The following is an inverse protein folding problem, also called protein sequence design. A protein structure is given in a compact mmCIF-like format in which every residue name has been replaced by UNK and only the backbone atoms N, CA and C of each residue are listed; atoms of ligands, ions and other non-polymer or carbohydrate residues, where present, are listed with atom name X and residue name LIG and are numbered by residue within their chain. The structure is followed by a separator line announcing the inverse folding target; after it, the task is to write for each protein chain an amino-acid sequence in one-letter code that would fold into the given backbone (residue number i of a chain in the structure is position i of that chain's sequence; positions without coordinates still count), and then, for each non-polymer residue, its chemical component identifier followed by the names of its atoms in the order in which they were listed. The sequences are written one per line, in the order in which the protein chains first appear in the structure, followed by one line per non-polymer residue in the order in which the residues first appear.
data_IF_424370619946
#
_entry.id   IF_424370619946
#
_cell.length_a   1.000
_cell.length_b   1.000
_cell.length_c   1.000
_cell.angle_alpha   90.00
_cell.angle_beta   90.00
_cell.angle_gamma   90.00
#
_symmetry.space_group_name_H-M   'P 1'
#
loop_
_entity.id
_entity.type
_entity.pdbx_description
1 polymer ?
#
# COMPACT_ATOMS: atom_id res chain seq x y z
N UNK A 1 -6.76 14.91 22.72
CA UNK A 1 -6.58 13.71 21.81
C UNK A 1 -7.91 13.94 20.40
N UNK A 2 -6.80 14.21 19.54
CA UNK A 2 -7.58 14.63 17.67
C UNK A 2 -7.14 12.91 17.06
N UNK A 3 -7.80 12.85 16.54
CA UNK A 3 -7.68 11.60 16.03
C UNK A 3 -7.29 12.05 14.43
N UNK A 4 -6.08 11.19 13.81
CA UNK A 4 -5.56 11.39 12.93
C UNK A 4 -5.72 10.45 12.09
N UNK A 5 -6.10 10.73 10.56
CA UNK A 5 -6.06 9.82 9.45
C UNK A 5 -5.82 10.34 8.13
N UNK A 6 -5.10 9.13 7.23
CA UNK A 6 -4.57 9.09 6.27
C UNK A 6 -4.92 8.03 5.76
N UNK A 7 -5.52 8.37 4.24
CA UNK A 7 -6.55 7.26 3.44
C UNK A 7 -6.21 7.67 2.13
N UNK A 8 -5.42 6.29 1.55
CA UNK A 8 -4.83 6.55 0.18
C UNK A 8 -5.69 5.18 -0.44
N UNK A 9 -6.26 5.72 -1.73
CA UNK A 9 -6.88 5.14 -2.64
C UNK A 9 -6.10 4.87 -4.34
N UNK A 10 -5.84 3.60 -4.51
CA UNK A 10 -5.37 3.39 -6.04
C UNK A 10 -6.99 2.74 -6.71
N UNK A 11 -7.18 2.98 -8.03
CA UNK A 11 -7.82 2.43 -9.15
C UNK A 11 -7.76 2.68 -10.19
N UNK A 12 -7.44 1.37 -10.90
CA UNK A 12 -6.88 1.20 -12.09
C UNK A 12 -7.81 2.27 -13.35
N UNK A 13 -8.89 2.17 -12.67
CA UNK A 13 -10.32 3.05 -13.61
C UNK A 13 -9.39 4.07 -13.59
N UNK A 14 -9.13 4.94 -12.86
CA UNK A 14 -8.87 6.03 -12.79
C UNK A 14 -7.87 6.66 -12.22
N UNK A 15 -6.80 5.99 -12.01
CA UNK A 15 -5.42 6.48 -11.79
C UNK A 15 -4.80 5.64 -13.62
N UNK A 16 -4.91 5.97 -14.44
CA UNK A 16 -3.69 5.76 -15.91
C UNK A 16 -3.74 3.86 -15.81
N UNK A 17 -4.24 3.21 -15.45
CA UNK A 17 -4.38 1.48 -15.90
C UNK A 17 -3.92 0.63 -14.60
N UNK A 18 -3.75 -0.08 -14.34
CA UNK A 18 -3.47 -1.52 -13.46
C UNK A 18 -1.87 -1.12 -12.97
N UNK A 19 -1.96 -1.41 -12.10
CA UNK A 19 -0.24 -1.80 -10.91
C UNK A 19 0.01 -3.02 -11.38
N UNK A 20 0.89 -3.50 -12.72
CA UNK A 20 1.28 -4.47 -12.83
C UNK A 20 2.62 -4.86 -12.56
N UNK A 21 2.67 -6.50 -11.24
CA UNK A 21 3.54 -6.74 -10.67
C UNK A 21 4.16 -8.11 -11.07
N UNK A 22 5.75 -7.84 -10.89
CA UNK A 22 6.20 -9.33 -11.52
C UNK A 22 6.22 -9.92 -10.51
N UNK A 23 6.21 -11.80 -11.13
CA UNK A 23 6.49 -12.71 -10.44
C UNK A 23 8.04 -13.25 -9.56
N UNK A 24 7.30 -13.68 -8.14
CA UNK A 24 8.64 -13.94 -7.77
C UNK A 24 8.93 -13.74 -6.20
N UNK A 25 9.76 -13.58 -5.33
CA UNK A 25 9.79 -13.37 -3.80
C UNK A 25 10.19 -11.87 -3.40
N UNK A 26 10.59 -11.03 -4.83
CA UNK A 26 10.41 -9.75 -4.51
C UNK A 26 8.84 -8.92 -3.78
N UNK A 27 9.20 -8.27 -3.01
CA UNK A 27 7.66 -7.42 -3.26
C UNK A 27 7.57 -6.10 -3.69
N UNK A 28 6.79 -6.03 -4.00
CA UNK A 28 6.44 -4.65 -5.09
C UNK A 28 5.76 -3.57 -3.45
N UNK A 29 6.73 -2.07 -3.79
CA UNK A 29 5.80 -1.32 -3.21
C UNK A 29 4.83 -0.52 -4.19
N UNK A 30 3.27 -0.23 -3.31
CA UNK A 30 2.09 -0.50 -4.11
C UNK A 30 2.18 1.41 -3.96
N UNK A 31 2.24 1.67 -5.09
CA UNK A 31 2.35 3.60 -5.02
C UNK A 31 0.61 3.91 -5.09
N UNK A 32 1.06 5.16 -4.66
CA UNK A 32 -0.87 5.91 -4.37
C UNK A 32 -0.49 7.21 -5.07
N UNK A 33 -1.93 7.65 -6.27
CA UNK A 33 -2.08 8.92 -6.20
C UNK A 33 -2.38 10.05 -5.36
N UNK A 34 -1.41 11.16 -5.77
CA UNK A 34 -1.88 12.64 -4.47
C UNK A 34 -3.17 13.01 -5.16
N UNK A 35 -3.88 13.76 -3.77
CA UNK A 35 -5.11 14.31 -3.74
C UNK A 35 -6.18 13.84 -4.74
N UNK A 36 -6.79 12.37 -5.15
CA UNK A 36 -7.24 11.47 -5.65
C UNK A 36 -8.92 11.77 -4.52
N UNK A 37 -9.81 11.49 -5.65
CA UNK A 37 -11.25 11.63 -5.45
C UNK A 37 -11.73 11.11 -4.07
N UNK A 38 -11.34 9.70 -3.11
CA UNK A 38 -11.52 9.02 -2.20
C UNK A 38 -9.91 9.26 -1.00
N UNK A 39 -8.76 9.99 -1.71
CA UNK A 39 -7.76 9.92 -0.72
C UNK A 39 -8.07 11.18 0.34
N UNK A 40 -8.08 10.57 1.60
CA UNK A 40 -8.16 11.54 2.77
C UNK A 40 -6.86 11.98 3.43
N UNK A 41 -6.19 13.18 3.54
CA UNK A 41 -5.28 13.16 4.33
C UNK A 41 -4.85 15.08 4.86
N UNK A 42 -5.56 15.26 5.90
CA UNK A 42 -5.51 16.00 6.70
C UNK A 42 -4.46 16.80 7.24
N UNK A 43 -3.56 16.51 7.21
CA UNK A 43 -2.12 16.44 8.07
C UNK A 43 -0.52 16.54 7.51
N UNK A 44 -0.89 16.16 5.63
CA UNK A 44 -0.17 15.93 4.69
C UNK A 44 0.85 15.09 5.06
N UNK A 45 0.60 13.77 5.14
CA UNK A 45 0.92 12.50 5.73
C UNK A 45 1.28 11.51 4.32
N UNK A 46 0.91 12.39 3.20
CA UNK A 46 1.15 11.63 1.93
C UNK A 46 1.08 13.44 0.51
N UNK A 47 1.88 13.79 1.18
CA UNK A 47 2.29 14.93 0.02
C UNK A 47 3.18 14.26 -1.21
N UNK A 48 2.91 15.23 -2.27
CA UNK A 48 3.58 14.76 -3.66
C UNK A 48 4.63 15.63 -3.53
N UNK A 49 4.93 16.89 -2.55
CA UNK A 49 6.23 17.55 -2.35
C UNK A 49 6.48 17.11 -1.22
N UNK A 50 7.71 16.56 -0.78
CA UNK A 50 8.00 16.73 1.02
C UNK A 50 9.92 17.20 0.88
N UNK A 51 10.23 17.80 1.78
CA UNK A 51 11.42 18.87 1.99
C UNK A 51 12.01 19.08 0.74
N UNK A 52 10.77 20.01 -0.16
CA UNK A 52 11.26 20.50 -1.57
C UNK A 52 11.03 19.90 -2.58
N UNK A 53 11.68 18.45 -2.53
CA UNK A 53 11.55 17.27 -3.46
C UNK A 53 10.42 17.09 -4.10
N UNK A 54 9.57 17.50 -5.66
CA UNK A 54 8.93 16.19 -6.12
C UNK A 54 8.57 14.85 -6.03
N UNK A 55 7.90 14.37 -5.49
CA UNK A 55 7.60 12.60 -6.12
C UNK A 55 6.52 12.79 -6.63
N UNK A 56 6.76 12.60 -8.15
CA UNK A 56 5.80 12.42 -9.19
C UNK A 56 4.99 10.71 -8.89
N UNK A 57 3.44 10.34 -8.93
CA UNK A 57 3.11 9.34 -8.72
C UNK A 57 3.20 8.78 -9.88
N UNK A 58 3.19 7.43 -10.76
CA UNK A 58 3.25 6.25 -10.19
C UNK A 58 4.92 6.27 -9.92
N UNK A 59 5.54 6.64 -10.79
CA UNK A 59 7.21 6.05 -10.85
C UNK A 59 7.89 6.56 -9.79
N UNK A 60 8.10 7.73 -8.84
CA UNK A 60 8.62 7.81 -7.83
C UNK A 60 8.25 6.44 -6.50
N UNK A 61 8.92 5.97 -6.04
CA UNK A 61 8.75 5.07 -4.58
C UNK A 61 7.99 5.76 -3.23
N UNK A 62 8.84 6.95 -3.06
CA UNK A 62 7.69 8.02 -2.54
C UNK A 62 6.16 8.37 -2.72
N UNK A 63 5.66 8.25 -3.85
CA UNK A 63 4.24 7.75 -4.17
C UNK A 63 3.37 6.78 -3.23
N UNK A 64 4.29 6.26 -2.69
CA UNK A 64 3.79 4.69 -2.10
C UNK A 64 3.67 4.88 -0.75
N UNK A 65 3.96 6.01 0.34
CA UNK A 65 4.28 6.30 1.52
C UNK A 65 3.11 6.91 2.23
N UNK A 66 2.91 6.41 3.43
CA UNK A 66 2.09 7.26 4.51
C UNK A 66 3.20 7.60 5.64
N UNK A 67 3.61 8.96 5.54
CA UNK A 67 4.32 9.60 6.17
C UNK A 67 3.41 10.38 7.92
N UNK A 68 3.58 9.22 8.81
CA UNK A 68 3.07 9.82 10.40
C UNK A 68 3.75 11.10 10.35
N UNK A 69 2.22 11.85 11.41
CA UNK A 69 2.40 13.38 11.71
C UNK A 69 3.21 13.13 13.02
N UNK A 70 2.41 11.76 13.85
CA UNK A 70 3.03 11.77 15.27
C UNK A 70 3.37 10.73 15.48
N UNK A 71 4.10 10.59 17.06
CA UNK A 71 4.12 9.25 17.55
C UNK A 71 3.15 8.77 18.59
N UNK A 72 2.26 7.35 18.28
CA UNK A 72 1.25 7.19 18.63
C UNK A 72 1.42 5.52 18.36
N UNK A 73 0.07 4.79 19.44
CA UNK A 73 -0.22 3.35 18.80
C UNK A 73 -1.56 4.14 17.42
N UNK A 74 -1.07 2.98 16.27
CA UNK A 74 -1.94 3.27 15.67
C UNK A 74 -2.46 2.04 14.88
N UNK A 75 -3.27 2.20 13.78
CA UNK A 75 -4.09 1.10 12.98
C UNK A 75 -4.06 1.08 11.34
N UNK A 76 -3.28 0.29 10.96
CA UNK A 76 -3.04 0.08 9.67
C UNK A 76 -4.52 -0.77 9.10
N UNK A 77 -4.84 -0.70 7.94
CA UNK A 77 -5.44 -0.91 7.22
C UNK A 77 -5.56 -1.17 5.64
N UNK A 78 -5.06 -2.53 5.06
CA UNK A 78 -5.10 -2.95 3.90
C UNK A 78 -6.19 -3.21 2.77
N UNK A 79 -6.88 -3.00 1.98
CA UNK A 79 -8.08 -3.47 0.69
C UNK A 79 -6.71 -3.75 -0.67
N UNK A 80 -6.72 -5.08 -0.80
CA UNK A 80 -6.45 -5.10 -2.08
C UNK A 80 -6.86 -6.71 -3.31
N UNK A 81 -7.26 -5.59 -4.48
CA UNK A 81 -7.98 -6.56 -5.79
C UNK A 81 -6.92 -6.48 -6.80
N UNK A 82 -6.66 -7.85 -6.83
CA UNK A 82 -6.09 -8.27 -8.25
C UNK A 82 -7.18 -8.47 -9.07
N UNK A 83 -6.61 -8.35 -10.06
CA UNK A 83 -7.22 -9.25 -11.14
C UNK A 83 -7.31 -10.50 -11.00
N UNK A 84 -8.70 -11.05 -11.98
CA UNK A 84 -8.59 -12.97 -12.07
C UNK A 84 -7.01 -13.55 -12.51
N UNK A 85 -6.49 -14.32 -10.85
CA UNK A 85 -5.84 -14.55 -10.87
C UNK A 85 -5.96 -16.36 -10.56
N UNK A 86 -7.21 -17.07 -11.45
CA UNK A 86 -7.27 -18.10 -10.86
C UNK A 86 -6.78 -19.09 -11.86
N UNK A 87 -6.73 -20.62 -11.61
CA UNK A 87 -6.40 -21.22 -12.79
C UNK A 87 -5.04 -22.00 -12.33
N UNK A 88 -3.91 -22.45 -12.81
CA UNK A 88 -2.91 -22.70 -12.90
C UNK A 88 -1.85 -21.09 -12.82
N UNK A 89 -2.08 -19.92 -12.91
CA UNK A 89 -1.42 -18.90 -12.96
C UNK A 89 -0.92 -18.52 -11.61
N UNK A 90 -1.35 -18.51 -10.66
CA UNK A 90 -1.13 -18.22 -9.33
C UNK A 90 -1.20 -19.47 -8.08
N UNK A 91 -0.97 -19.61 -7.19
CA UNK A 91 -1.06 -20.43 -6.66
C UNK A 91 -0.83 -19.65 -5.03
N UNK A 92 -0.18 -18.40 -5.05
CA UNK A 92 0.05 -17.86 -3.54
C UNK A 92 0.16 -16.53 -4.19
N UNK A 93 -0.58 -15.32 -3.30
CA UNK A 93 -0.88 -14.28 -3.46
C UNK A 93 -0.27 -13.68 -1.72
N UNK A 94 0.69 -12.37 -1.86
CA UNK A 94 0.98 -11.79 -0.67
C UNK A 94 1.58 -10.69 -0.72
N UNK A 95 0.81 -10.00 0.52
CA UNK A 95 1.24 -8.75 0.78
C UNK A 95 1.75 -8.62 2.40
N UNK A 96 1.84 -7.03 2.56
CA UNK A 96 3.10 -7.22 4.06
C UNK A 96 2.74 -5.07 4.37
N UNK A 97 2.69 -4.98 5.65
CA UNK A 97 2.48 -3.79 5.63
C UNK A 97 4.64 -3.52 5.80
N UNK A 98 5.12 -2.39 5.71
CA UNK A 98 6.56 -2.35 6.35
C UNK A 98 6.53 -0.76 6.73
N UNK A 99 7.51 -0.60 7.37
CA UNK A 99 7.93 0.43 8.14
C UNK A 99 9.40 0.71 7.63
N UNK A 100 9.69 2.08 6.83
CA UNK A 100 10.84 2.50 6.64
C UNK A 100 11.20 1.78 5.36
N UNK A 101 9.87 1.16 3.98
CA UNK A 101 10.35 0.42 3.00
C UNK A 101 11.31 0.91 2.40
N UNK A 102 11.88 2.44 2.05
CA UNK A 102 12.72 2.93 1.59
C UNK A 102 14.40 3.50 1.78
N UNK A 103 14.00 2.82 2.97
CA UNK A 103 15.16 2.60 3.66
C UNK A 103 16.11 1.44 4.80
N UNK A 104 15.98 1.63 5.91
CA UNK A 104 16.46 0.28 7.04
C UNK A 104 14.53 -0.56 6.84
N UNK A 105 13.94 -1.37 5.64
CA UNK A 105 13.38 -2.24 5.37
C UNK A 105 12.94 -3.12 6.77
N UNK A 106 11.80 -3.17 7.55
CA UNK A 106 11.37 -3.43 8.47
C UNK A 106 9.81 -4.43 8.16
N UNK A 107 9.44 -5.11 7.83
CA UNK A 107 7.93 -5.82 7.40
C UNK A 107 7.28 -5.98 9.08
N UNK A 108 6.26 -6.09 9.14
CA UNK A 108 4.94 -6.92 9.62
C UNK A 108 3.55 -6.89 9.23
N UNK A 109 2.84 -7.74 9.80
CA UNK A 109 2.07 -8.72 9.11
C UNK A 109 1.87 -9.32 7.88
N UNK A 110 2.95 -9.53 7.63
CA UNK A 110 3.19 -10.75 6.14
C UNK A 110 2.21 -11.99 6.30
N UNK A 111 1.17 -11.96 5.18
CA UNK A 111 0.22 -12.90 5.02
C UNK A 111 0.51 -13.24 3.53
N UNK A 112 -0.09 -14.78 3.54
CA UNK A 112 0.02 -15.36 2.58
C UNK A 112 -0.77 -15.81 2.18
N UNK A 113 -1.42 -15.75 1.21
CA UNK A 113 -3.07 -16.50 0.60
C UNK A 113 -2.98 -17.25 -0.83
N UNK A 114 -3.47 -18.03 -0.87
CA UNK A 114 -3.84 -19.36 -1.58
C UNK A 114 -5.03 -18.38 -2.79
N UNK A 115 -4.78 -18.41 -3.78
CA UNK A 115 -5.63 -18.11 -5.16
C UNK A 115 -7.26 -18.69 -4.79
N UNK A 116 -7.99 -18.36 -4.94
CA UNK A 116 -9.25 -18.31 -4.97
C UNK A 116 -9.58 -18.42 -6.70
N UNK A 117 -10.89 -18.71 -6.96
CA UNK A 117 -11.46 -18.87 -8.00
C UNK A 117 -12.33 -17.38 -8.40
N UNK A 118 -11.78 -16.61 -9.76
CA UNK A 118 -12.12 -15.48 -9.99
C UNK A 118 -11.13 -14.11 -9.30
N UNK A 119 -12.20 -12.64 -9.06
CA UNK A 119 -11.31 -11.63 -8.97
C UNK A 119 -10.66 -12.08 -7.61
N UNK A 120 -9.74 -11.27 -6.57
CA UNK A 120 -8.87 -11.83 -5.18
C UNK A 120 -8.81 -10.48 -4.80
N UNK A 121 -10.02 -10.61 -3.78
CA UNK A 121 -9.97 -8.99 -2.75
C UNK A 121 -9.48 -9.55 -1.64
N UNK A 122 -8.97 -9.31 -0.68
CA UNK A 122 -8.27 -9.60 0.26
C UNK A 122 -8.55 -7.72 1.14
N UNK A 123 -8.66 -7.93 2.77
CA UNK A 123 -8.80 -6.31 3.73
C UNK A 123 -7.84 -7.33 5.02
N UNK A 124 -7.21 -6.51 5.58
CA UNK A 124 -6.54 -6.79 6.37
C UNK A 124 -6.63 -5.34 7.49
N UNK A 125 -6.23 -5.39 8.45
CA UNK A 125 -6.12 -4.50 9.80
C UNK A 125 -4.87 -5.08 10.39
N UNK A 126 -4.04 -4.26 10.79
CA UNK A 126 -3.02 -4.15 12.16
C UNK A 126 -2.39 -3.27 13.09
N UNK A 127 -2.20 -3.39 14.22
CA UNK A 127 -2.06 -2.63 14.99
C UNK A 127 -0.47 -2.09 14.83
N UNK A 128 -0.14 -0.83 15.25
CA UNK A 128 1.44 -0.23 15.09
C UNK A 128 1.85 0.85 15.89
N UNK A 129 3.02 0.80 16.07
CA UNK A 129 3.25 2.02 16.82
C UNK A 129 4.17 3.03 15.83
N UNK A 130 3.39 3.70 15.23
CA UNK A 130 3.71 4.92 14.19
C UNK A 130 5.03 5.72 14.91
N UNK A 131 5.66 6.50 13.79
CA UNK A 131 6.67 7.87 13.90
C UNK A 131 6.76 8.65 12.98
N UNK A 132 7.08 10.16 13.27
CA UNK A 132 7.33 10.71 12.02
C UNK A 132 7.98 10.53 10.99
N UNK A 133 9.41 9.56 11.76
CA UNK A 133 10.57 9.01 11.39
C UNK A 133 10.27 7.73 10.33
N UNK A 134 9.44 7.30 10.46
CA UNK A 134 9.25 5.80 10.00
C UNK A 134 8.28 6.12 9.38
N UNK A 135 8.54 6.28 7.66
CA UNK A 135 7.01 6.16 7.04
C UNK A 135 6.78 4.61 6.41
N UNK A 136 5.40 4.83 6.43
CA UNK A 136 5.19 3.20 6.25
C UNK A 136 4.52 2.59 4.91
N UNK A 137 4.49 1.78 4.25
CA UNK A 137 4.02 1.70 3.01
C UNK A 137 3.40 -0.02 3.33
N UNK A 138 2.95 0.23 2.02
CA UNK A 138 1.97 -1.51 1.90
C UNK A 138 2.81 -2.29 0.28
N UNK A 139 3.17 -3.66 0.50
CA UNK A 139 3.55 -4.33 -0.69
C UNK A 139 3.10 -5.33 -1.12
N UNK A 140 3.22 -6.05 -1.74
CA UNK A 140 2.36 -6.78 -2.90
C UNK A 140 3.45 -7.84 -3.62
N UNK A 141 2.96 -8.84 -3.53
CA UNK A 141 3.90 -10.19 -4.38
C UNK A 141 3.30 -11.44 -4.84
N UNK A 142 3.61 -11.82 -5.62
CA UNK A 142 2.76 -13.68 -5.79
C UNK A 142 3.77 -14.29 -6.93
N UNK A 143 3.58 -15.76 -6.81
CA UNK A 143 4.17 -16.75 -7.15
C UNK A 143 3.93 -16.89 -8.73
N UNK A 144 3.10 -16.42 -9.52
CA UNK A 144 2.89 -16.17 -10.72
C UNK A 144 3.98 -16.81 -11.82
N UNK A 145 3.37 -17.26 -12.92
CA UNK A 145 4.48 -17.33 -14.12
C UNK A 145 4.20 -16.47 -14.58
N UNK A 146 3.73 -15.83 -14.88
CA UNK A 146 3.49 -13.90 -15.25
C UNK A 146 3.35 -13.09 -14.36
N UNK A 147 3.23 -11.77 -15.00
CA UNK A 147 2.85 -10.59 -13.93
C UNK A 147 1.37 -10.88 -14.03
N UNK A 148 0.98 -10.42 -12.77
CA UNK A 148 -0.52 -9.88 -12.42
C UNK A 148 -0.66 -8.31 -12.12
N UNK A 149 -1.77 -8.12 -12.24
CA UNK A 149 -2.34 -6.69 -11.66
C UNK A 149 -3.03 -6.61 -10.67
N UNK A 150 -2.57 -5.53 -9.76
CA UNK A 150 -3.31 -5.25 -9.33
C UNK A 150 -4.58 -4.00 -9.62
N UNK A 151 -5.83 -4.01 -9.30
CA UNK A 151 -6.67 -2.89 -10.21
C UNK A 151 -7.54 -2.20 -8.68
N UNK A 152 -7.45 -2.65 -7.43
CA UNK A 152 -7.13 -1.36 -6.42
C UNK A 152 -6.98 -2.10 -5.68
N UNK A 153 -6.38 -0.85 -4.85
CA UNK A 153 -5.23 -0.82 -3.12
C UNK A 153 -5.98 0.43 -2.71
N UNK A 154 -5.84 -0.39 -1.26
CA UNK A 154 -6.28 0.85 -0.50
C UNK A 154 -5.40 0.64 0.80
N UNK A 155 -4.69 1.65 0.97
CA UNK A 155 -3.90 1.87 2.58
C UNK A 155 -4.32 2.86 3.40
N UNK A 156 -4.75 2.60 4.48
CA UNK A 156 -4.99 3.82 5.68
C UNK A 156 -4.56 3.71 6.82
N UNK A 157 -4.50 4.62 7.69
CA UNK A 157 -3.37 5.19 8.85
C UNK A 157 -4.06 6.04 10.11
N UNK A 158 -5.08 5.42 10.67
CA UNK A 158 -5.34 6.40 11.68
C UNK A 158 -5.18 5.76 12.98
N UNK A 159 -4.53 6.70 14.03
CA UNK A 159 -3.91 7.17 14.91
C UNK A 159 -5.01 8.14 15.83
N UNK A 160 -4.73 8.32 17.74
CA UNK A 160 -5.34 9.25 18.36
C UNK A 160 -3.47 9.94 19.01
N UNK A 161 -3.62 11.08 18.59
CA UNK A 161 -2.58 11.99 19.43
C UNK A 161 -2.95 13.14 19.83
#
# INVERSE_FOLDING_TARGET
MATHVCSLKFDAAKDGGPLSVTPGEDYHLVPFPYAAAESYDADDMHAETWDGTAHPFPADPASALIRPAHESWGRLYAMIQWEVASGDEATELRDQFARDPLGTLDTTCTEHRRASPGMQCFAKAWAIFVSPDVPLGLRVAHNASGSLNVVLAEFKLEYDA
#
